data_IF_407844362914
#
_entry.id   IF_407844362914
#
_cell.length_a   1.000
_cell.length_b   1.000
_cell.length_c   1.000
_cell.angle_alpha   90.00
_cell.angle_beta   90.00
_cell.angle_gamma   90.00
#
_symmetry.space_group_name_H-M   'P 1'
#
loop_
_entity.id
_entity.type
_entity.pdbx_description
1 polymer ?
#
# COMPACT_ATOMS: atom_id res chain seq x y z
N UNK A 1 50.01 5.00 -11.14
CA UNK A 1 49.57 4.10 -12.06
C UNK A 1 48.60 3.13 -10.59
N UNK A 2 47.93 3.66 -10.12
CA UNK A 2 47.21 2.42 -9.27
C UNK A 2 45.97 3.11 -9.20
N UNK A 3 44.65 2.90 -10.15
CA UNK A 3 43.01 3.17 -9.74
C UNK A 3 42.62 2.54 -8.99
N UNK A 4 42.61 3.43 -7.79
CA UNK A 4 41.80 2.80 -6.44
C UNK A 4 40.30 3.57 -7.12
N UNK A 5 39.68 3.03 -8.27
CA UNK A 5 38.45 2.69 -8.28
C UNK A 5 37.47 1.71 -6.80
N UNK A 6 37.15 2.50 -5.76
CA UNK A 6 36.10 1.97 -4.81
C UNK A 6 34.90 1.71 -5.44
N UNK A 7 35.05 0.82 -6.55
CA UNK A 7 34.03 -0.34 -6.58
C UNK A 7 33.23 -0.49 -5.49
N UNK A 8 32.61 0.67 -4.65
CA UNK A 8 31.33 0.09 -3.47
C UNK A 8 30.65 -0.48 -4.32
N UNK A 9 30.41 -2.06 -4.28
CA UNK A 9 29.34 -2.68 -4.93
C UNK A 9 28.26 -2.07 -4.64
N UNK A 10 27.81 -1.48 -5.40
CA UNK A 10 26.44 -0.90 -5.56
C UNK A 10 25.21 -2.25 -5.97
N UNK A 11 25.00 -2.82 -4.94
CA UNK A 11 23.68 -4.00 -5.27
C UNK A 11 22.66 -2.92 -6.22
N UNK A 12 21.82 -3.43 -7.20
CA UNK A 12 21.25 -3.02 -8.07
C UNK A 12 19.86 -3.62 -7.33
N UNK A 13 19.17 -2.67 -6.59
CA UNK A 13 17.57 -3.16 -6.28
C UNK A 13 16.43 -3.07 -6.93
N UNK A 14 15.90 -4.50 -7.34
CA UNK A 14 14.86 -4.50 -8.35
C UNK A 14 13.65 -4.74 -7.29
N UNK A 15 12.56 -3.31 -7.25
CA UNK A 15 11.84 -3.11 -6.27
C UNK A 15 10.65 -2.41 -7.17
N UNK A 16 9.32 -2.89 -6.43
CA UNK A 16 8.52 -2.22 -7.11
C UNK A 16 8.08 -0.70 -6.19
N UNK A 17 8.18 -0.13 -6.83
CA UNK A 17 8.04 1.39 -6.40
C UNK A 17 6.72 1.90 -5.66
N UNK A 18 5.82 1.52 -5.75
CA UNK A 18 4.95 1.45 -4.93
C UNK A 18 4.56 1.47 -3.06
N UNK A 19 5.33 -0.11 -3.19
CA UNK A 19 5.51 -0.55 -1.74
C UNK A 19 7.03 -1.59 -1.88
N UNK A 20 7.78 -1.85 -1.33
CA UNK A 20 8.93 -3.22 -1.63
C UNK A 20 10.20 -3.13 -0.27
N UNK A 21 11.03 -3.86 -0.06
CA UNK A 21 11.80 -3.98 1.06
C UNK A 21 12.51 -5.05 0.19
N UNK A 22 13.83 -4.45 0.38
CA UNK A 22 15.31 -5.19 0.52
C UNK A 22 15.48 -5.89 2.09
N UNK A 23 16.91 -6.50 2.27
CA UNK A 23 16.96 -6.94 3.76
C UNK A 23 17.54 -5.70 4.56
N UNK A 24 17.25 -4.67 4.07
CA UNK A 24 17.67 -3.32 5.36
C UNK A 24 16.80 -2.27 4.89
N UNK A 25 16.24 -1.94 3.41
CA UNK A 25 15.54 -0.68 3.54
C UNK A 25 14.07 -1.02 2.79
N UNK A 26 12.95 -0.39 3.54
CA UNK A 26 11.85 -0.04 2.71
C UNK A 26 11.76 0.86 1.85
N UNK A 27 11.05 0.70 0.67
CA UNK A 27 10.78 1.71 0.01
C UNK A 27 9.20 1.81 -0.13
N UNK A 28 8.84 3.20 -0.07
CA UNK A 28 7.22 3.57 0.08
C UNK A 28 7.09 4.57 -1.42
N UNK A 29 6.41 4.51 -2.21
CA UNK A 29 5.37 5.15 -3.17
C UNK A 29 4.88 6.07 -2.66
N UNK A 30 5.04 7.73 -2.71
CA UNK A 30 4.06 8.30 -1.93
C UNK A 30 3.51 9.67 -2.62
N UNK A 31 2.85 10.00 -2.86
CA UNK A 31 2.04 11.11 -3.57
C UNK A 31 2.18 12.62 -2.62
N UNK A 32 3.50 13.37 -2.88
CA UNK A 32 3.64 14.76 -2.09
C UNK A 32 2.51 15.36 -2.29
N UNK A 33 1.52 15.81 -1.70
CA UNK A 33 0.62 16.60 -2.18
C UNK A 33 0.77 18.40 -2.61
N UNK A 34 1.04 19.06 -3.55
CA UNK A 34 1.37 19.79 -3.95
C UNK A 34 1.22 21.17 -2.91
N UNK A 35 2.27 22.22 -2.76
CA UNK A 35 2.47 23.08 -2.01
C UNK A 35 1.36 24.61 -1.87
N UNK A 36 0.78 24.95 -2.89
CA UNK A 36 -0.73 25.27 -3.64
C UNK A 36 -1.64 24.60 -4.52
N UNK A 37 -3.01 24.85 -4.36
CA UNK A 37 -3.83 24.26 -5.29
C UNK A 37 -3.47 24.19 -7.16
N UNK A 38 -2.80 25.31 -7.51
CA UNK A 38 -2.62 25.16 -8.75
C UNK A 38 -1.44 24.56 -9.81
N UNK A 39 -0.14 23.85 -8.55
CA UNK A 39 0.65 22.70 -8.64
C UNK A 39 0.41 21.34 -9.03
N UNK A 40 0.45 20.51 -9.86
CA UNK A 40 -0.05 19.10 -9.35
C UNK A 40 1.04 18.49 -8.54
N UNK A 41 0.22 17.78 -7.39
CA UNK A 41 1.53 16.58 -6.66
C UNK A 41 2.36 15.50 -7.39
N UNK A 42 3.32 15.83 -6.65
CA UNK A 42 4.12 14.75 -7.19
C UNK A 42 4.81 13.63 -6.92
N UNK A 43 4.60 12.43 -7.61
CA UNK A 43 5.08 10.95 -6.83
C UNK A 43 6.34 10.80 -6.70
N UNK A 44 6.84 10.27 -5.45
CA UNK A 44 8.35 9.99 -5.38
C UNK A 44 8.35 8.57 -4.19
N UNK A 45 9.60 7.96 -4.19
CA UNK A 45 9.69 7.31 -3.70
C UNK A 45 10.70 7.47 -2.00
N UNK A 46 10.11 7.20 -0.75
CA UNK A 46 10.90 7.68 0.18
C UNK A 46 11.20 6.05 0.35
N UNK A 47 12.60 6.09 0.83
CA UNK A 47 12.96 4.93 1.81
C UNK A 47 12.94 5.23 3.23
N UNK A 48 12.91 3.86 4.29
CA UNK A 48 13.11 4.00 5.35
C UNK A 48 14.22 4.76 6.27
N UNK A 49 15.17 4.83 5.46
CA UNK A 49 16.11 5.64 6.02
C UNK A 49 16.14 7.01 5.55
N UNK A 50 14.77 7.35 4.89
CA UNK A 50 14.48 9.34 5.09
C UNK A 50 14.84 9.65 3.43
N UNK A 51 15.54 8.76 2.87
CA UNK A 51 15.88 9.19 1.23
C UNK A 51 14.93 9.67 0.62
N UNK A 52 14.51 10.99 -0.15
CA UNK A 52 13.47 10.69 -0.99
C UNK A 52 13.65 10.98 -2.47
N UNK A 53 13.06 9.85 -3.87
CA UNK A 53 13.94 10.02 -4.80
C UNK A 53 12.44 10.21 -5.86
N UNK A 54 12.89 11.06 -6.95
CA UNK A 54 11.59 11.76 -7.66
C UNK A 54 11.50 10.21 -8.46
N UNK A 55 9.99 9.91 -8.91
CA UNK A 55 10.21 9.26 -9.59
C UNK A 55 9.73 9.67 -11.21
N UNK A 56 11.60 8.84 -11.83
CA UNK A 56 11.85 9.17 -12.99
C UNK A 56 12.81 8.10 -13.29
N UNK A 57 12.91 7.52 -14.29
CA UNK A 57 14.12 7.25 -14.63
C UNK A 57 15.83 7.30 -14.16
N UNK A 58 16.35 8.35 -14.33
CA UNK A 58 17.51 9.08 -13.99
C UNK A 58 17.70 9.28 -12.29
N UNK A 59 16.41 9.71 -11.80
CA UNK A 59 16.74 9.46 -9.95
C UNK A 59 17.01 8.04 -9.66
N UNK A 60 16.07 7.03 -10.17
CA UNK A 60 16.08 5.66 -9.84
C UNK A 60 17.07 5.40 -10.03
N UNK A 61 17.78 5.13 -11.42
CA UNK A 61 19.30 5.08 -12.14
C UNK A 61 20.17 5.41 -10.78
N UNK A 62 20.58 6.44 -10.08
CA UNK A 62 21.27 6.82 -9.61
C UNK A 62 21.03 6.79 -8.05
N UNK A 63 20.17 6.14 -7.43
CA UNK A 63 19.51 5.03 -6.49
C UNK A 63 19.99 3.99 -6.12
N UNK A 64 20.33 3.22 -7.77
CA UNK A 64 20.63 2.05 -7.93
C UNK A 64 19.43 0.92 -7.84
N UNK A 65 18.16 1.85 -8.02
CA UNK A 65 17.06 1.17 -8.49
C UNK A 65 16.17 0.70 -9.42
N UNK A 66 16.15 -0.48 -10.27
CA UNK A 66 15.18 -1.17 -11.10
C UNK A 66 13.93 -1.00 -10.63
N UNK A 67 13.04 0.04 -10.99
CA UNK A 67 11.41 -0.13 -10.61
C UNK A 67 11.19 -1.89 -11.58
N UNK A 68 10.06 -2.84 -10.64
CA UNK A 68 9.96 -3.71 -11.57
C UNK A 68 8.45 -4.05 -10.64
N UNK A 69 7.52 -4.80 -11.78
CA UNK A 69 6.17 -5.18 -11.48
C UNK A 69 5.75 -6.64 -12.54
N UNK A 70 5.63 -7.48 -11.96
CA UNK A 70 5.15 -9.25 -12.35
C UNK A 70 6.74 -9.19 -13.08
N UNK A 71 7.70 -8.74 -12.82
CA UNK A 71 8.92 -9.43 -13.25
C UNK A 71 9.81 -8.94 -14.12
N UNK A 72 9.09 -7.62 -14.73
CA UNK A 72 9.42 -7.00 -15.86
C UNK A 72 9.67 -5.21 -15.24
N UNK A 73 10.61 -4.84 -16.12
CA UNK A 73 11.05 -3.59 -15.87
C UNK A 73 9.57 -3.11 -15.95
N UNK A 74 9.06 -1.86 -14.63
CA UNK A 74 8.10 -0.84 -14.45
C UNK A 74 8.38 0.41 -15.34
N UNK A 75 7.43 1.27 -15.80
CA UNK A 75 7.29 2.42 -16.54
C UNK A 75 6.12 2.95 -16.51
N UNK A 76 5.04 2.10 -15.97
CA UNK A 76 3.72 2.15 -16.18
C UNK A 76 3.09 3.43 -15.15
N UNK A 77 2.13 3.61 -15.43
CA UNK A 77 1.30 4.62 -14.10
C UNK A 77 1.30 4.04 -12.71
N UNK A 78 1.14 4.47 -11.75
CA UNK A 78 0.67 4.25 -10.35
C UNK A 78 0.06 5.26 -9.51
N UNK A 79 -0.82 4.87 -9.09
CA UNK A 79 -2.17 5.46 -8.70
C UNK A 79 -2.03 5.84 -7.60
N UNK A 80 -0.92 6.70 -6.88
CA UNK A 80 -0.84 7.64 -5.54
C UNK A 80 -1.71 8.27 -5.33
N UNK A 81 -2.60 7.86 -4.39
CA UNK A 81 -3.35 9.69 -3.67
C UNK A 81 -2.28 9.60 -2.50
N UNK A 82 -2.64 11.36 -2.30
CA UNK A 82 -1.97 12.50 -1.52
C UNK A 82 -2.38 11.88 0.02
N UNK A 83 -1.88 10.83 0.94
CA UNK A 83 -2.35 10.30 1.93
C UNK A 83 -1.47 10.62 3.19
N UNK A 84 -0.34 11.17 2.60
CA UNK A 84 0.50 11.64 3.99
C UNK A 84 0.65 13.18 4.03
N UNK A 85 0.41 13.73 4.98
CA UNK A 85 0.32 15.59 4.74
C UNK A 85 1.85 15.65 5.22
N UNK A 86 2.07 17.17 4.47
CA UNK A 86 3.18 17.81 4.40
C UNK A 86 4.16 17.57 5.68
N UNK A 87 3.41 17.63 6.72
CA UNK A 87 4.31 17.77 8.63
C UNK A 87 4.73 16.80 8.77
N UNK A 88 3.78 15.34 8.44
CA UNK A 88 4.46 14.23 8.56
C UNK A 88 5.55 13.92 7.46
N UNK A 89 5.84 14.38 6.53
CA UNK A 89 6.69 14.03 5.37
C UNK A 89 8.03 14.90 6.02
N UNK A 90 7.81 16.17 6.93
CA UNK A 90 9.16 16.91 6.82
C UNK A 90 9.59 16.70 8.55
N UNK A 91 8.64 15.58 9.11
CA UNK A 91 9.10 15.38 10.33
C UNK A 91 9.70 13.97 10.17
N UNK A 92 9.44 13.31 9.21
CA UNK A 92 10.20 11.85 8.86
C UNK A 92 11.32 12.21 8.03
N UNK A 93 11.85 13.08 7.51
CA UNK A 93 12.93 13.74 6.54
C UNK A 93 13.82 14.06 7.57
N UNK A 94 12.85 15.10 8.59
CA UNK A 94 14.37 15.54 9.95
C UNK A 94 14.25 14.69 10.88
N UNK A 95 14.04 13.36 10.13
CA UNK A 95 14.38 11.97 11.26
C UNK A 95 13.86 12.04 12.62
N UNK A 96 12.59 12.78 12.75
CA UNK A 96 11.74 12.46 14.15
C UNK A 96 11.58 11.34 14.77
N UNK A 97 11.74 11.18 15.72
CA UNK A 97 11.33 10.05 16.38
C UNK A 97 10.31 9.35 15.77
N UNK A 98 10.12 8.09 15.23
CA UNK A 98 9.09 6.93 14.62
C UNK A 98 8.06 7.05 15.85
N UNK A 99 7.04 6.74 15.76
CA UNK A 99 6.20 5.89 16.97
C UNK A 99 6.57 4.75 17.30
N UNK A 100 6.67 4.34 18.46
CA UNK A 100 6.47 2.66 18.68
C UNK A 100 5.63 1.89 17.91
N UNK A 101 5.62 0.67 17.43
CA UNK A 101 4.66 -0.24 16.73
C UNK A 101 3.47 -0.44 17.64
N UNK A 102 3.64 -0.50 19.43
CA UNK A 102 2.29 -0.18 19.97
C UNK A 102 1.57 0.84 20.21
N UNK A 103 2.68 1.95 19.75
CA UNK A 103 1.14 2.86 19.83
C UNK A 103 0.50 3.20 18.75
N UNK A 104 1.29 2.81 17.42
CA UNK A 104 0.67 2.52 16.26
C UNK A 104 -0.97 1.67 16.31
N UNK A 105 -0.45 0.80 16.83
CA UNK A 105 -1.64 -0.79 17.34
C UNK A 105 -2.70 0.16 17.93
N UNK A 106 -2.64 0.70 19.07
CA UNK A 106 -3.40 1.19 19.48
C UNK A 106 -4.40 2.55 19.20
N UNK A 107 -3.64 3.58 18.46
CA UNK A 107 -3.78 4.22 17.70
C UNK A 107 -5.40 3.83 16.67
N UNK A 108 -4.63 2.67 15.79
CA UNK A 108 -5.28 2.20 14.95
C UNK A 108 -6.79 1.56 15.36
N UNK A 109 -6.08 1.10 16.45
CA UNK A 109 -7.47 -0.07 17.46
C UNK A 109 -8.20 1.21 17.99
N UNK A 110 -8.17 2.36 18.21
CA UNK A 110 -9.13 3.41 19.19
C UNK A 110 -10.16 4.07 18.06
N UNK A 111 -9.13 4.10 16.87
CA UNK A 111 -9.92 4.89 16.04
C UNK A 111 -10.76 4.13 15.33
N UNK A 112 -10.65 2.72 15.41
CA UNK A 112 -11.67 1.50 14.81
C UNK A 112 -12.64 1.42 16.08
N UNK A 113 -12.46 1.57 17.38
CA UNK A 113 -13.62 2.10 18.37
C UNK A 113 -14.10 3.01 18.61
N UNK A 114 -14.28 3.99 17.65
CA UNK A 114 -14.83 5.18 17.57
C UNK A 114 -15.86 5.30 16.26
N UNK A 115 -15.44 4.30 15.48
CA UNK A 115 -16.16 4.36 14.07
C UNK A 115 -16.86 3.19 13.66
N UNK A 116 -16.68 1.98 14.14
CA UNK A 116 -17.07 0.81 14.20
C UNK A 116 -17.80 -0.16 15.19
N UNK A 117 -19.17 0.00 14.90
CA UNK A 117 -19.15 -1.07 16.48
C UNK A 117 -19.33 -2.68 16.09
N UNK A 118 -18.50 -3.03 16.44
CA UNK A 118 -17.64 -4.52 15.90
C UNK A 118 -18.30 -4.95 17.42
N UNK A 119 -18.72 -6.50 17.69
CA UNK A 119 -19.03 -7.30 18.26
C UNK A 119 -18.29 -7.93 19.62
N UNK A 120 -17.19 -7.89 18.85
CA UNK A 120 -15.88 -8.20 20.02
C UNK A 120 -14.97 -7.79 19.94
N UNK A 121 -14.19 -7.75 21.26
CA UNK A 121 -13.33 -7.10 21.55
C UNK A 121 -12.05 -7.28 20.77
N UNK A 122 -11.84 -8.53 20.44
CA UNK A 122 -10.85 -9.30 19.36
C UNK A 122 -11.01 -8.85 17.94
N UNK A 123 -12.04 -8.23 17.42
CA UNK A 123 -12.71 -7.93 16.14
C UNK A 123 -11.48 -6.72 16.05
N UNK A 124 -11.25 -5.55 16.74
CA UNK A 124 -10.46 -4.58 16.87
C UNK A 124 -9.72 -5.20 16.63
N UNK A 125 -8.78 -5.78 17.67
CA UNK A 125 -7.91 -6.12 17.23
C UNK A 125 -6.89 -7.08 15.89
N UNK A 126 -7.98 -8.22 15.72
CA UNK A 126 -7.73 -8.56 14.15
C UNK A 126 -7.77 -7.04 13.07
N UNK A 127 -8.46 -6.57 12.86
CA UNK A 127 -9.04 -5.24 11.75
C UNK A 127 -7.41 -4.54 12.03
N UNK A 128 -7.21 -4.44 13.16
CA UNK A 128 -6.10 -3.17 13.17
C UNK A 128 -4.43 -3.89 13.12
N UNK A 129 -4.66 -4.99 13.29
CA UNK A 129 -3.62 -5.77 12.77
C UNK A 129 -3.38 -6.21 11.35
N UNK A 130 -4.74 -6.03 10.37
CA UNK A 130 -4.56 -6.55 9.55
C UNK A 130 -4.81 -5.53 8.53
N UNK A 131 -4.84 -4.13 8.97
CA UNK A 131 -4.98 -2.77 8.42
C UNK A 131 -3.04 -2.37 8.68
N UNK A 132 -2.45 -2.62 9.31
CA UNK A 132 -1.44 -2.65 9.79
C UNK A 132 -0.19 -3.45 8.63
N UNK A 133 -0.79 -4.87 8.97
CA UNK A 133 -0.43 -5.57 7.78
C UNK A 133 0.14 -5.32 6.32
N UNK A 134 -1.00 -4.39 6.02
CA UNK A 134 -1.35 -4.37 4.49
C UNK A 134 -0.02 -3.56 4.13
N UNK A 135 0.51 -2.32 5.14
CA UNK A 135 2.26 -2.05 4.78
C UNK A 135 3.13 -3.28 4.79
N UNK A 136 3.22 -4.69 4.89
CA UNK A 136 4.03 -5.03 5.13
C UNK A 136 4.03 -6.19 4.34
N UNK A 137 3.06 -6.14 3.00
CA UNK A 137 2.42 -7.23 2.75
C UNK A 137 3.56 -7.65 1.43
N UNK A 138 4.35 -7.01 1.07
CA UNK A 138 5.63 -7.46 0.29
C UNK A 138 6.35 -8.72 0.77
N UNK A 139 6.79 -8.78 2.38
CA UNK A 139 7.26 -9.65 3.03
C UNK A 139 6.22 -10.94 3.05
N UNK A 140 5.29 -10.83 3.06
CA UNK A 140 4.21 -12.55 2.98
C UNK A 140 4.01 -12.79 1.08
N UNK A 141 4.37 -14.40 1.82
CA UNK A 141 4.27 -14.78 0.13
C UNK A 141 2.75 -15.10 -0.04
N UNK A 142 1.71 -14.84 0.91
CA UNK A 142 0.23 -14.43 0.96
C UNK A 142 -0.19 -13.57 2.07
N UNK A 143 -1.31 -12.84 1.42
CA UNK A 143 -2.51 -12.12 2.90
C UNK A 143 -3.66 -12.13 2.46
N UNK A 144 -4.19 -12.33 3.71
CA UNK A 144 -5.38 -13.02 3.88
C UNK A 144 -6.31 -11.47 3.60
N UNK A 145 -7.31 -12.18 3.05
CA UNK A 145 -8.49 -11.44 2.31
C UNK A 145 -9.47 -11.05 3.85
N UNK A 146 -10.02 -10.29 4.56
CA UNK A 146 -10.73 -9.68 5.14
C UNK A 146 -12.06 -9.58 4.89
N UNK A 147 -13.01 -10.23 5.17
CA UNK A 147 -14.46 -10.76 4.78
C UNK A 147 -15.25 -9.84 5.69
N UNK A 148 -15.98 -9.51 5.58
CA UNK A 148 -17.09 -8.56 6.70
C UNK A 148 -18.41 -9.23 5.86
N UNK A 149 -19.03 -10.61 6.93
CA UNK A 149 -20.24 -11.35 6.83
C UNK A 149 -21.26 -10.49 7.89
N UNK A 150 -21.99 -9.90 7.47
CA UNK A 150 -23.33 -9.04 8.11
C UNK A 150 -24.61 -9.14 7.26
N UNK A 151 -25.84 -8.89 7.60
CA UNK A 151 -27.33 -8.45 7.24
C UNK A 151 -26.64 -7.31 6.33
N UNK A 152 -27.93 -6.77 5.82
CA UNK A 152 -28.15 -5.30 5.20
C UNK A 152 -27.75 -4.28 6.24
N UNK A 153 -27.70 -2.95 6.25
CA UNK A 153 -27.59 -2.13 7.12
C UNK A 153 -27.06 -2.61 8.47
N UNK A 154 -26.23 -3.52 8.66
CA UNK A 154 -25.24 -3.48 9.57
C UNK A 154 -23.73 -2.21 9.66
N UNK A 155 -23.51 -1.21 8.69
CA UNK A 155 -22.38 -0.82 8.87
C UNK A 155 -20.94 -1.61 7.97
N UNK A 156 -21.65 -2.68 7.35
CA UNK A 156 -20.32 -3.13 6.25
C UNK A 156 -19.48 -1.70 5.46
N UNK A 157 -20.36 -0.98 4.57
CA UNK A 157 -19.60 -0.06 3.86
C UNK A 157 -19.08 0.96 4.99
N UNK A 158 -19.47 1.50 6.14
CA UNK A 158 -18.48 2.00 6.93
C UNK A 158 -17.50 1.24 7.44
N UNK A 159 -17.20 -0.19 7.72
CA UNK A 159 -16.41 -0.92 7.61
C UNK A 159 -15.55 -0.25 6.75
N UNK A 160 -15.83 -0.76 5.26
CA UNK A 160 -14.81 -0.65 4.21
C UNK A 160 -14.19 0.64 3.99
N UNK A 161 -15.30 1.59 4.32
CA UNK A 161 -14.77 3.00 4.33
C UNK A 161 -13.76 3.27 5.69
N UNK A 162 -13.81 2.08 6.90
CA UNK A 162 -13.17 3.10 7.74
C UNK A 162 -11.46 2.52 7.39
N UNK A 163 -11.44 1.16 6.75
CA UNK A 163 -10.50 0.54 6.68
C UNK A 163 -9.18 1.17 5.78
N UNK A 164 -10.27 1.37 4.45
CA UNK A 164 -9.55 2.15 2.96
C UNK A 164 -8.76 3.32 3.94
N UNK A 165 -9.22 4.24 4.85
CA UNK A 165 -8.63 5.20 5.03
C UNK A 165 -7.34 4.63 5.47
N UNK A 166 -6.96 3.84 6.63
CA UNK A 166 -6.39 3.40 6.94
C UNK A 166 -5.10 2.83 6.44
N UNK A 167 -5.47 1.44 5.48
CA UNK A 167 -4.35 0.68 5.34
C UNK A 167 -3.40 0.91 3.71
N UNK A 168 -2.85 0.48 3.70
CA UNK A 168 -1.62 1.03 2.32
C UNK A 168 -2.40 1.55 0.95
N UNK A 169 -2.43 2.59 0.54
CA UNK A 169 -3.40 3.05 -0.69
C UNK A 169 -4.91 2.74 -0.31
N UNK A 170 -5.81 2.21 0.73
CA UNK A 170 -6.72 1.83 0.52
C UNK A 170 -7.91 2.23 0.11
N UNK A 171 -8.43 1.76 -1.08
CA UNK A 171 -9.46 2.79 -2.00
C UNK A 171 -10.86 1.82 -1.82
N UNK A 172 -11.69 2.57 -1.16
CA UNK A 172 -13.16 2.14 -1.16
C UNK A 172 -13.90 1.99 -3.14
N UNK A 173 -14.63 0.89 -3.00
CA UNK A 173 -15.28 1.09 -4.53
C UNK A 173 -16.53 0.14 -4.23
N UNK A 174 -17.96 0.79 -4.79
CA UNK A 174 -19.22 0.35 -4.38
C UNK A 174 -18.84 -0.74 -5.94
N UNK A 175 -18.72 -0.50 -6.83
CA UNK A 175 -18.16 -1.58 -7.89
C UNK A 175 -17.02 -1.12 -8.81
N UNK A 176 -16.13 -1.90 -9.25
CA UNK A 176 -14.90 -2.24 -9.89
C UNK A 176 -15.26 -2.97 -11.25
N UNK A 177 -14.43 -2.81 -11.95
CA UNK A 177 -14.26 -3.69 -13.44
C UNK A 177 -12.78 -4.64 -13.74
N UNK A 178 -13.05 -5.43 -14.08
CA UNK A 178 -11.48 -6.25 -13.94
C UNK A 178 -10.52 -5.12 -14.58
N UNK A 179 -10.68 -4.60 -15.65
CA UNK A 179 -9.71 -3.36 -16.25
C UNK A 179 -9.39 -2.70 -15.45
N UNK A 180 -10.01 -2.16 -14.60
CA UNK A 180 -9.73 -0.72 -13.84
C UNK A 180 -9.19 -1.66 -12.51
N UNK A 181 -9.24 -2.93 -11.92
CA UNK A 181 -8.91 -3.91 -11.03
C UNK A 181 -7.43 -3.82 -11.49
N UNK A 182 -6.89 -3.99 -12.32
CA UNK A 182 -5.86 -4.59 -12.62
C UNK A 182 -4.95 -2.96 -13.06
N UNK A 183 -5.56 -2.13 -13.37
CA UNK A 183 -5.07 -0.59 -13.75
C UNK A 183 -4.55 -0.32 -11.90
N UNK A 184 -5.43 -0.24 -11.14
CA UNK A 184 -5.02 -0.40 -9.69
C UNK A 184 -4.24 -0.85 -8.68
N UNK A 185 -4.13 -2.47 -9.46
CA UNK A 185 -3.16 -3.39 -8.83
C UNK A 185 -1.63 -2.98 -8.60
N UNK A 186 -1.23 -2.00 -9.74
CA UNK A 186 0.18 -1.47 -10.03
C UNK A 186 0.40 -0.60 -8.69
N UNK A 187 -0.77 -0.29 -7.97
CA UNK A 187 -0.78 0.55 -6.66
C UNK A 187 -0.14 0.30 -4.99
N UNK A 188 -0.21 -1.10 -5.29
CA UNK A 188 0.41 -2.40 -4.43
C UNK A 188 -0.97 -1.65 -3.43
N UNK A 189 -2.28 -1.72 -3.81
CA UNK A 189 -3.54 -1.33 -2.84
C UNK A 189 -4.03 -2.05 -2.46
N UNK A 190 -4.75 -1.52 -0.79
CA UNK A 190 -5.89 -2.33 -0.42
C UNK A 190 -7.26 -1.93 -0.86
N UNK A 191 -7.63 -2.87 -1.87
CA UNK A 191 -9.03 -2.88 -2.33
C UNK A 191 -10.03 -3.40 -1.30
N UNK A 192 -11.26 -1.85 -1.33
CA UNK A 192 -11.78 -2.50 0.02
C UNK A 192 -13.26 -2.38 -1.10
N UNK A 193 -13.54 -3.61 -1.22
CA UNK A 193 -15.22 -3.46 -2.01
C UNK A 193 -15.94 -3.99 -1.48
N UNK A 194 -17.23 -3.24 -1.59
CA UNK A 194 -18.94 -3.54 -1.78
C UNK A 194 -19.31 -4.11 -2.70
N UNK A 195 -20.35 -4.26 -2.01
CA UNK A 195 -21.78 -5.32 -3.18
C UNK A 195 -20.73 -6.43 -3.56
N UNK A 196 -19.61 -7.00 -3.69
CA UNK A 196 -19.29 -8.34 -4.42
C UNK A 196 -20.20 -9.31 -4.78
N UNK A 197 -21.52 -9.52 -3.86
CA UNK A 197 -22.22 -10.48 -4.47
C UNK A 197 -23.22 -10.14 -5.45
N UNK A 198 -22.99 -8.92 -6.18
CA UNK A 198 -24.02 -8.36 -7.32
C UNK A 198 -22.95 -8.43 -8.30
N UNK A 199 -21.89 -8.82 -8.14
CA UNK A 199 -21.05 -9.08 -9.36
C UNK A 199 -20.77 -10.51 -9.09
N UNK A 200 -21.61 -11.63 -8.74
CA UNK A 200 -21.85 -12.62 -8.80
C UNK A 200 -20.76 -13.44 -8.44
N UNK A 201 -20.80 -14.16 -7.04
CA UNK A 201 -20.31 -15.22 -6.79
C UNK A 201 -20.81 -16.24 -7.53
N UNK A 202 -21.03 -16.27 -8.80
CA UNK A 202 -20.97 -17.93 -9.13
C UNK A 202 -19.61 -17.91 -10.00
N UNK A 203 -18.96 -19.11 -9.87
CA UNK A 203 -17.09 -19.34 -10.11
C UNK A 203 -16.51 -18.65 -11.64
N UNK A 204 -17.79 -17.99 -12.14
CA UNK A 204 -17.39 -17.55 -13.76
C UNK A 204 -17.31 -15.15 -13.39
N UNK A 205 -17.49 -15.23 -12.46
CA UNK A 205 -16.95 -13.47 -12.24
C UNK A 205 -15.67 -13.47 -12.17
N UNK A 206 -15.04 -12.81 -13.70
CA UNK A 206 -13.57 -12.22 -13.76
C UNK A 206 -12.87 -11.84 -12.55
N UNK A 207 -13.74 -11.56 -11.66
CA UNK A 207 -12.81 -10.58 -10.55
C UNK A 207 -12.70 -11.84 -9.39
N UNK A 208 -13.64 -12.65 -9.26
CA UNK A 208 -13.54 -13.51 -8.37
C UNK A 208 -12.61 -14.27 -8.56
N UNK A 209 -12.17 -14.99 -9.99
CA UNK A 209 -10.85 -15.62 -10.84
C UNK A 209 -9.93 -15.01 -10.42
N UNK A 210 -9.74 -13.81 -10.32
CA UNK A 210 -8.48 -12.73 -10.54
C UNK A 210 -7.90 -12.72 -8.68
N UNK A 211 -8.94 -13.00 -8.03
CA UNK A 211 -8.78 -12.58 -6.32
C UNK A 211 -8.26 -14.46 -6.56
N UNK A 212 -9.26 -15.24 -6.50
CA UNK A 212 -8.43 -16.55 -6.19
C UNK A 212 -7.55 -16.94 -7.57
N UNK A 213 -7.18 -17.10 -8.51
CA UNK A 213 -5.81 -16.83 -8.67
C UNK A 213 -4.68 -16.34 -8.01
N UNK A 214 -4.80 -15.23 -7.54
CA UNK A 214 -3.95 -14.60 -6.35
C UNK A 214 -3.45 -15.18 -5.38
N UNK A 215 -4.25 -16.41 -5.24
CA UNK A 215 -4.12 -17.52 -3.96
C UNK A 215 -3.41 -18.88 -3.76
N UNK A 216 -4.04 -19.13 -5.70
CA UNK A 216 -3.61 -20.09 -5.97
C UNK A 216 -1.64 -20.17 -6.59
N UNK A 217 -1.41 -18.86 -7.09
CA UNK A 217 -0.25 -18.79 -7.73
C UNK A 217 0.99 -18.76 -6.86
N UNK A 218 0.69 -19.52 -5.60
CA UNK A 218 1.86 -19.20 -4.39
C UNK A 218 2.29 -21.11 -4.21
N UNK A 219 2.14 -21.55 -5.29
CA UNK A 219 2.69 -23.31 -5.85
C UNK A 219 3.49 -22.82 -6.77
#
# INVERSE_FOLDING_TARGET
MSNDLNHQDRSIHWIHPALDFTEDTAFVGVQIPPATDNIAGEAVVVTSGGRVISWNADSFLDNNIIPVSNGQVFNGPVFLEPRWNLESIRDFQSGAASPATAEIFQNVRTYLQKYLGLRHPAEYDLVALWIMGTYLKPLFQCYPILFFNAPYESGKSRCLEVVSQLSLNGKWFGEITPAAFRRYAESKMTFCLDELKDAGLKNDSPLISIFLNAYNGAE
#
